data_IF_473911693811
#
_entry.id   IF_473911693811
#
_cell.length_a   1.000
_cell.length_b   1.000
_cell.length_c   1.000
_cell.angle_alpha   90.00
_cell.angle_beta   90.00
_cell.angle_gamma   90.00
#
_symmetry.space_group_name_H-M   'P 1'
#
loop_
_entity.id
_entity.type
_entity.pdbx_description
1 polymer ?
#
# COMPACT_ATOMS: atom_id res chain seq x y z
N UNK A 1 23.53 9.58 5.58
CA UNK A 1 22.69 9.41 4.25
C UNK A 1 21.26 9.28 5.06
N UNK A 2 20.77 10.01 3.96
CA UNK A 2 18.84 9.67 4.82
C UNK A 2 18.32 8.38 4.10
N UNK A 3 18.05 7.27 5.18
CA UNK A 3 17.60 6.08 4.79
C UNK A 3 16.26 6.86 4.53
N UNK A 4 15.25 6.55 2.91
CA UNK A 4 13.85 6.46 2.94
C UNK A 4 13.38 4.98 2.62
N UNK A 5 13.16 4.72 4.04
CA UNK A 5 12.24 3.46 3.90
C UNK A 5 10.89 3.94 3.69
N UNK A 6 10.19 3.06 3.06
CA UNK A 6 8.88 3.53 2.61
C UNK A 6 7.76 2.50 3.04
N UNK A 7 7.01 2.35 3.62
CA UNK A 7 6.24 1.33 4.29
C UNK A 7 4.52 1.09 3.30
N UNK A 8 4.32 0.30 2.39
CA UNK A 8 3.11 0.03 1.99
C UNK A 8 1.99 -1.18 2.53
N UNK A 9 0.92 -0.78 2.61
CA UNK A 9 -0.36 -1.86 2.96
C UNK A 9 -0.79 -2.19 1.73
N UNK A 10 -1.40 -3.30 1.69
CA UNK A 10 -2.12 -3.87 0.46
C UNK A 10 -3.09 -4.98 0.63
N UNK A 11 -4.60 -4.88 1.34
CA UNK A 11 -5.43 -5.62 0.94
C UNK A 11 -5.74 -6.56 0.05
N UNK A 12 -5.53 -7.86 0.14
CA UNK A 12 -5.77 -9.09 -0.44
C UNK A 12 -7.65 -9.02 -0.74
N UNK A 13 -7.93 -9.29 -1.79
CA UNK A 13 -9.81 -10.03 -1.82
C UNK A 13 -10.16 -10.70 -0.81
N UNK A 14 -10.99 -11.05 -0.35
CA UNK A 14 -11.34 -12.38 0.26
C UNK A 14 -11.37 -13.73 -0.69
N UNK A 15 -10.90 -14.61 -0.37
CA UNK A 15 -10.83 -15.83 -1.09
C UNK A 15 -12.61 -16.63 -0.67
N UNK A 16 -13.20 -16.20 0.76
CA UNK A 16 -14.16 -16.91 0.70
C UNK A 16 -15.21 -16.35 1.25
N UNK A 17 -16.41 -16.40 1.44
CA UNK A 17 -17.61 -15.61 1.44
C UNK A 17 -17.37 -15.74 3.22
N UNK A 18 -17.00 -16.80 4.14
CA UNK A 18 -16.85 -16.24 5.40
C UNK A 18 -16.31 -15.60 5.55
N UNK A 19 -14.90 -15.61 5.26
CA UNK A 19 -13.51 -14.15 5.33
C UNK A 19 -14.08 -12.93 4.70
N UNK A 20 -15.16 -12.98 4.02
CA UNK A 20 -15.60 -11.36 3.33
C UNK A 20 -16.61 -10.95 4.63
N UNK A 21 -17.12 -11.80 5.03
CA UNK A 21 -18.21 -11.28 6.64
C UNK A 21 -17.79 -11.43 8.05
N UNK A 22 -16.44 -11.96 8.24
CA UNK A 22 -15.94 -12.01 9.43
C UNK A 22 -14.90 -11.18 9.75
N UNK A 23 -14.33 -10.82 8.56
CA UNK A 23 -13.33 -9.55 8.29
C UNK A 23 -13.33 -8.23 9.16
N UNK A 24 -12.29 -7.40 9.63
CA UNK A 24 -12.76 -6.18 9.91
C UNK A 24 -12.61 -5.06 8.88
N UNK A 25 -13.51 -4.51 7.84
CA UNK A 25 -13.46 -3.89 6.78
C UNK A 25 -12.15 -2.55 7.33
N UNK A 26 -11.48 -2.12 6.56
CA UNK A 26 -10.47 -1.27 6.73
C UNK A 26 -10.37 -0.20 5.27
N UNK A 27 -11.30 1.09 5.86
CA UNK A 27 -11.13 1.49 4.76
C UNK A 27 -10.02 3.29 4.59
N UNK A 28 -10.07 2.57 3.27
CA UNK A 28 -8.55 3.54 2.91
C UNK A 28 -9.02 5.02 2.49
N UNK A 29 -8.02 5.68 3.13
CA UNK A 29 -8.22 7.45 2.61
C UNK A 29 -7.21 8.28 2.25
N UNK A 30 -6.90 8.39 0.66
CA UNK A 30 -5.91 9.40 0.66
C UNK A 30 -5.45 10.59 0.77
N UNK A 31 -4.35 11.11 1.50
CA UNK A 31 -3.90 12.26 1.97
C UNK A 31 -4.05 13.48 1.55
N UNK A 32 -4.22 14.61 2.05
CA UNK A 32 -4.57 15.96 2.13
C UNK A 32 -4.76 15.99 0.55
N UNK A 33 -3.47 15.85 -0.58
CA UNK A 33 -3.41 16.44 -1.51
C UNK A 33 -3.60 15.45 -2.84
N UNK A 34 -3.98 14.62 -2.15
CA UNK A 34 -4.74 12.94 -3.55
C UNK A 34 -6.22 13.16 -3.44
N UNK A 35 -6.74 13.47 -4.61
CA UNK A 35 -8.03 13.70 -5.15
C UNK A 35 -8.43 11.74 -5.72
N UNK A 36 -8.87 11.04 -4.78
CA UNK A 36 -9.09 9.60 -5.23
C UNK A 36 -8.54 8.72 -5.19
N UNK A 37 -8.82 7.35 -5.14
CA UNK A 37 -8.17 6.29 -5.27
C UNK A 37 -8.04 5.91 -6.80
N UNK A 38 -6.92 5.87 -7.29
CA UNK A 38 -7.19 5.76 -8.79
C UNK A 38 -6.06 4.40 -8.98
N UNK A 39 -7.05 3.36 -9.34
CA UNK A 39 -7.08 2.24 -9.74
C UNK A 39 -6.50 1.64 -8.78
N UNK A 40 -7.10 1.45 -7.35
CA UNK A 40 -6.98 0.93 -6.54
C UNK A 40 -5.59 1.39 -5.38
N UNK A 41 -5.33 2.58 -5.50
CA UNK A 41 -3.96 2.94 -4.96
C UNK A 41 -4.09 4.63 -4.13
N UNK A 42 -3.81 4.46 -3.04
CA UNK A 42 -4.06 5.73 -2.10
C UNK A 42 -2.17 6.05 -1.42
N UNK A 43 -2.11 7.73 -2.01
CA UNK A 43 -1.08 7.89 -1.25
C UNK A 43 -0.82 8.83 -0.22
N UNK A 44 0.23 9.05 0.49
CA UNK A 44 -0.10 9.31 1.80
C UNK A 44 -1.30 9.07 2.75
N UNK A 45 -1.33 7.56 3.06
CA UNK A 45 -2.56 6.77 2.94
C UNK A 45 -3.04 6.81 4.78
N UNK A 46 -4.04 7.03 4.97
CA UNK A 46 -4.33 6.76 6.51
C UNK A 46 -5.60 5.26 5.99
N UNK A 47 -5.21 4.56 6.78
CA UNK A 47 -5.93 3.11 6.71
C UNK A 47 -6.70 3.00 8.16
N UNK A 48 -8.15 3.02 8.33
CA UNK A 48 -8.82 3.27 9.58
C UNK A 48 -10.09 2.13 9.07
N UNK A 49 -9.79 1.17 10.56
CA UNK A 49 -11.07 0.14 11.11
C UNK A 49 -12.47 1.10 10.58
N UNK A 50 -13.82 0.58 10.25
CA UNK A 50 -14.90 0.21 10.26
C UNK A 50 -15.63 0.89 11.67
N UNK A 51 -14.79 0.33 12.38
CA UNK A 51 -15.24 0.90 13.95
C UNK A 51 -14.45 1.93 14.32
N UNK A 52 -14.07 2.39 13.68
CA UNK A 52 -12.80 3.56 14.18
C UNK A 52 -11.93 2.93 15.52
N UNK A 53 -11.58 1.76 15.88
CA UNK A 53 -10.48 1.86 16.33
C UNK A 53 -9.14 1.38 16.32
N UNK A 54 -8.98 1.40 14.73
CA UNK A 54 -7.39 0.84 14.53
C UNK A 54 -7.20 2.22 13.54
N UNK A 55 -6.06 2.92 13.65
CA UNK A 55 -5.67 3.79 12.26
C UNK A 55 -3.98 3.59 12.40
N UNK A 56 -4.00 3.75 11.32
CA UNK A 56 -2.29 3.36 10.30
C UNK A 56 -1.84 4.24 9.11
N UNK A 57 -1.31 4.97 9.29
CA UNK A 57 -0.42 5.80 8.30
C UNK A 57 0.18 5.17 7.41
N UNK A 58 0.68 5.38 5.84
CA UNK A 58 1.63 4.69 5.10
C UNK A 58 1.68 5.49 4.16
N UNK A 59 2.94 5.26 3.48
CA UNK A 59 3.17 6.07 2.15
C UNK A 59 2.61 5.49 0.94
N UNK A 60 2.07 4.14 1.43
CA UNK A 60 0.98 4.33 -0.21
C UNK A 60 0.29 2.78 0.33
N UNK A 61 -0.93 2.91 0.20
CA UNK A 61 -2.14 1.77 0.37
C UNK A 61 -2.35 0.94 -0.84
N UNK A 62 -2.86 -0.05 -1.20
CA UNK A 62 -2.87 -0.54 -2.11
C UNK A 62 -4.79 -1.25 -1.69
N UNK A 63 -5.78 -1.01 -2.29
CA UNK A 63 -6.69 -1.86 -2.33
C UNK A 63 -7.09 -3.07 -2.71
N UNK A 64 -7.81 -4.09 -2.11
CA UNK A 64 -8.02 -5.52 -3.15
C UNK A 64 -8.20 -5.54 -4.38
N UNK A 65 -8.66 -4.01 -5.34
CA UNK A 65 -8.70 -4.33 -6.38
C UNK A 65 -7.56 -3.93 -7.35
N UNK A 66 -6.29 -3.38 -6.44
CA UNK A 66 -4.92 -3.06 -7.28
C UNK A 66 -4.79 -4.59 -7.74
N UNK A 67 -4.52 -4.48 -9.06
CA UNK A 67 -3.87 -4.98 -9.94
C UNK A 67 -2.40 -5.74 -9.77
N UNK A 68 -1.61 -6.89 -9.47
CA UNK A 68 -0.07 -6.87 -9.48
C UNK A 68 0.25 -5.89 -10.05
N UNK A 69 0.02 -5.82 -11.65
CA UNK A 69 0.96 -4.53 -12.60
C UNK A 69 0.99 -3.45 -11.61
N UNK A 70 0.08 -2.89 -11.12
CA UNK A 70 0.12 -1.58 -10.42
C UNK A 70 0.52 -1.87 -8.97
N UNK A 71 0.98 -2.88 -8.28
CA UNK A 71 1.72 -2.97 -7.65
C UNK A 71 3.06 -2.53 -8.06
N UNK A 72 3.55 -3.92 -9.51
CA UNK A 72 4.71 -3.69 -9.86
C UNK A 72 5.50 -1.99 -9.99
N UNK A 73 4.46 -1.55 -10.90
CA UNK A 73 5.01 0.04 -11.43
C UNK A 73 5.27 0.72 -10.42
N UNK A 74 4.43 0.87 -9.64
CA UNK A 74 4.67 1.70 -8.51
C UNK A 74 5.63 1.78 -7.47
N UNK A 75 6.18 0.18 -6.98
CA UNK A 75 7.07 -0.41 -6.47
C UNK A 75 8.58 -0.67 -6.33
N UNK A 76 8.06 -1.95 -7.31
CA UNK A 76 8.67 -2.70 -7.71
C UNK A 76 9.39 -2.52 -9.38
N UNK A 77 8.76 -1.43 -9.77
CA UNK A 77 9.98 -0.73 -10.67
C UNK A 77 10.86 0.76 -10.31
N UNK A 78 10.72 1.20 -9.89
CA UNK A 78 11.83 1.83 -8.93
C UNK A 78 12.69 1.23 -8.61
N UNK A 79 12.42 0.20 -7.32
CA UNK A 79 13.50 -0.43 -6.91
C UNK A 79 14.30 -1.50 -8.03
N UNK A 80 13.65 -1.62 -8.63
CA UNK A 80 14.37 -2.48 -10.16
C UNK A 80 15.37 -1.16 -10.63
N UNK A 81 15.32 -0.10 -11.03
CA UNK A 81 15.74 1.38 -11.87
C UNK A 81 16.99 1.46 -10.56
N UNK A 82 16.40 1.65 -9.90
CA UNK A 82 17.56 2.14 -8.48
C UNK A 82 18.96 1.02 -8.67
N UNK A 83 18.86 -0.50 -8.86
CA UNK A 83 19.90 -1.37 -9.00
C UNK A 83 19.99 -1.41 -9.77
N UNK A 84 19.68 -1.08 -10.87
CA UNK A 84 20.54 -0.87 -12.31
C UNK A 84 21.56 0.26 -12.62
N UNK A 85 21.18 1.41 -11.75
CA UNK A 85 21.74 2.61 -11.44
C UNK A 85 22.82 2.38 -10.41
N UNK A 86 23.13 1.20 -10.04
CA UNK A 86 24.01 0.87 -9.32
C UNK A 86 23.83 1.18 -7.77
N UNK A 87 22.66 1.78 -7.49
CA UNK A 87 22.26 1.82 -6.20
C UNK A 87 21.73 1.18 -5.39
N UNK A 88 21.96 1.10 -3.58
CA UNK A 88 21.56 -0.27 -3.06
C UNK A 88 20.61 0.14 -2.58
N UNK A 89 19.36 -1.05 -2.70
CA UNK A 89 18.13 -0.70 -2.49
C UNK A 89 18.15 -0.24 -0.92
N UNK A 90 19.23 -0.25 -0.32
CA UNK A 90 19.00 0.13 1.10
C UNK A 90 18.30 1.74 1.12
N UNK A 91 18.66 2.58 0.42
CA UNK A 91 17.75 3.35 0.00
C UNK A 91 16.10 3.92 -0.26
N UNK A 92 15.26 2.51 -0.29
CA UNK A 92 14.26 2.14 -0.31
C UNK A 92 13.82 0.65 0.19
N UNK A 93 13.64 0.52 1.15
CA UNK A 93 13.07 -0.53 1.56
C UNK A 93 11.42 -0.54 1.38
N UNK A 94 10.89 -1.66 0.66
CA UNK A 94 9.51 -1.49 0.50
C UNK A 94 8.91 -2.73 1.21
N UNK A 95 8.21 -2.76 2.78
CA UNK A 95 7.39 -3.74 3.67
C UNK A 95 6.22 -3.69 3.37
N UNK A 96 5.93 -4.65 2.22
CA UNK A 96 4.50 -4.48 2.03
C UNK A 96 3.43 -6.03 3.12
N UNK A 97 2.70 -5.02 3.76
CA UNK A 97 2.02 -5.88 4.49
C UNK A 97 0.52 -6.33 4.00
N UNK A 98 0.31 -7.82 4.02
CA UNK A 98 -0.77 -8.31 3.25
C UNK A 98 -1.57 -8.25 4.40
N UNK A 99 -2.65 -7.50 4.27
CA UNK A 99 -3.58 -7.51 5.19
C UNK A 99 -4.97 -8.40 4.41
#
# INVERSE_FOLDING_TARGET
METHVRVVARFRPPVTDEEFNDQPVFLLRPGDNSNAIDSGVAENATVESQDGRWTFEFDTAFSEEASQHVVYDRIGHPAVQDVLAGQTPENRIYHILKC
#
